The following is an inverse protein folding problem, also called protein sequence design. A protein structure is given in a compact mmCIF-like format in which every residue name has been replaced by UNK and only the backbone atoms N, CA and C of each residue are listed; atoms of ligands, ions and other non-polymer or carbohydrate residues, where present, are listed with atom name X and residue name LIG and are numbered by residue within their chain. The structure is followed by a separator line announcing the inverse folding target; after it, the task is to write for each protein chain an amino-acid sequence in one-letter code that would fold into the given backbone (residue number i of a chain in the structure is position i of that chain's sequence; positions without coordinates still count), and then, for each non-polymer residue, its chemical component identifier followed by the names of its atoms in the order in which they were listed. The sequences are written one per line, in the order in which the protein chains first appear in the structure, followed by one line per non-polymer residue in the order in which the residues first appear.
data_IF_386594372959
#
_entry.id   IF_386594372959
#
_cell.length_a   1.000
_cell.length_b   1.000
_cell.length_c   1.000
_cell.angle_alpha   90.00
_cell.angle_beta   90.00
_cell.angle_gamma   90.00
#
_symmetry.space_group_name_H-M   'P 1'
#
loop_
_entity.id
_entity.type
_entity.pdbx_description
1 polymer ?
#
# COMPACT_ATOMS: atom_id res chain seq x y z
N UNK A 1 -10.76 35.13 59.45
CA UNK A 1 -11.21 35.01 58.06
C UNK A 1 -10.58 35.01 56.89
N UNK A 2 -10.01 34.45 56.42
CA UNK A 2 -8.33 34.61 54.97
C UNK A 2 -8.70 33.03 54.89
N UNK A 3 -9.62 32.23 54.78
CA UNK A 3 -9.60 30.56 54.15
C UNK A 3 -9.74 31.09 53.15
N UNK A 4 -10.47 31.77 52.12
CA UNK A 4 -11.20 31.32 51.21
C UNK A 4 -10.61 32.22 49.59
N UNK A 5 -9.34 32.50 49.92
CA UNK A 5 -8.48 32.94 48.64
C UNK A 5 -7.29 31.82 48.05
N UNK A 6 -7.30 30.59 48.79
CA UNK A 6 -6.24 29.98 48.69
C UNK A 6 -7.13 28.46 47.50
N UNK A 7 -8.32 28.10 47.49
CA UNK A 7 -9.15 27.60 47.20
C UNK A 7 -9.58 28.11 45.44
N UNK A 8 -10.57 29.61 45.10
CA UNK A 8 -10.21 29.73 43.78
C UNK A 8 -8.81 30.42 43.23
N UNK A 9 -7.37 29.97 43.72
CA UNK A 9 -6.06 30.42 43.42
C UNK A 9 -6.29 28.83 42.31
N UNK A 10 -6.21 27.59 43.70
CA UNK A 10 -6.10 26.37 43.06
C UNK A 10 -6.93 25.87 41.77
N UNK A 11 -8.29 26.05 42.25
CA UNK A 11 -9.09 26.36 40.62
C UNK A 11 -8.77 26.75 39.72
N UNK A 12 -8.32 27.98 39.10
CA UNK A 12 -7.63 28.90 38.65
C UNK A 12 -6.32 28.15 38.10
N UNK A 13 -5.48 27.59 38.37
CA UNK A 13 -4.19 26.46 38.49
C UNK A 13 -5.02 25.02 37.65
N UNK A 14 -5.68 24.56 38.64
CA UNK A 14 -6.08 23.02 37.86
C UNK A 14 -7.26 23.55 36.62
N UNK A 15 -7.75 24.61 36.02
CA UNK A 15 -8.28 25.23 34.57
C UNK A 15 -7.27 25.26 33.48
N UNK A 16 -6.43 26.00 34.12
CA UNK A 16 -5.01 25.90 33.20
C UNK A 16 -4.41 24.67 32.85
N UNK A 17 -4.25 23.70 33.72
CA UNK A 17 -3.87 22.34 33.35
C UNK A 17 -4.48 22.29 32.47
N UNK A 18 -5.90 21.73 32.72
CA UNK A 18 -6.72 21.16 31.72
C UNK A 18 -6.97 21.40 30.62
N UNK A 19 -6.64 22.97 30.17
CA UNK A 19 -7.01 23.82 29.23
C UNK A 19 -5.47 23.45 28.10
N UNK A 20 -4.03 23.38 28.70
CA UNK A 20 -2.54 22.80 28.25
C UNK A 20 -3.29 21.46 27.51
N UNK A 21 -3.89 20.55 28.60
CA UNK A 21 -4.48 19.09 28.03
C UNK A 21 -5.08 18.91 27.17
N UNK A 22 -5.98 19.56 27.34
CA UNK A 22 -7.17 19.52 26.22
C UNK A 22 -6.49 19.90 24.43
N UNK A 23 -5.31 21.20 24.68
CA UNK A 23 -5.06 21.53 23.44
C UNK A 23 -3.69 20.16 22.76
N UNK A 24 -2.97 20.15 23.90
CA UNK A 24 -1.82 18.91 23.37
C UNK A 24 -2.63 17.57 23.06
N UNK A 25 -3.99 16.96 23.73
CA UNK A 25 -4.38 16.32 23.09
C UNK A 25 -4.92 15.57 21.69
N UNK A 26 -5.97 17.08 21.42
CA UNK A 26 -5.83 17.59 19.85
C UNK A 26 -4.87 17.49 19.29
N UNK A 27 -3.63 18.47 19.84
CA UNK A 27 -2.65 18.31 18.40
C UNK A 27 -2.09 16.80 18.64
N UNK A 28 -1.52 16.32 19.78
CA UNK A 28 -1.15 15.30 19.32
C UNK A 28 -2.12 13.74 18.51
N UNK A 29 -3.58 13.67 18.75
CA UNK A 29 -4.44 13.07 17.81
C UNK A 29 -4.09 13.51 16.06
N UNK A 30 -4.20 14.73 16.35
CA UNK A 30 -4.32 15.19 14.48
C UNK A 30 -2.54 14.74 14.16
N UNK A 31 -1.49 15.12 14.73
CA UNK A 31 0.04 14.58 14.35
C UNK A 31 -0.14 13.16 14.31
N UNK A 32 -0.45 12.35 15.09
CA UNK A 32 -0.69 10.73 15.01
C UNK A 32 -1.54 10.65 13.74
N UNK A 33 -2.52 10.90 13.32
CA UNK A 33 -3.22 10.40 11.91
C UNK A 33 -2.29 10.62 11.31
N UNK A 34 -1.67 12.06 11.36
CA UNK A 34 -0.79 12.18 9.64
C UNK A 34 0.03 11.49 9.81
N UNK A 35 1.15 10.88 10.62
CA UNK A 35 2.23 9.92 10.89
C UNK A 35 1.71 8.76 10.57
N UNK A 36 0.74 8.25 10.73
CA UNK A 36 0.18 7.21 10.67
C UNK A 36 -0.65 6.68 8.93
N UNK A 37 -0.92 7.71 8.65
CA UNK A 37 -0.90 8.38 6.75
C UNK A 37 0.20 8.26 5.83
N UNK A 38 1.45 8.93 6.33
CA UNK A 38 2.46 8.62 5.90
C UNK A 38 3.52 7.43 5.57
N UNK A 39 2.97 6.44 7.07
CA UNK A 39 3.70 5.26 7.69
C UNK A 39 2.91 4.00 6.32
N UNK A 40 1.74 4.37 6.09
CA UNK A 40 0.67 3.72 5.39
C UNK A 40 1.45 3.94 3.83
N UNK A 41 1.46 5.14 3.13
CA UNK A 41 2.05 5.31 1.75
C UNK A 41 3.24 4.97 2.10
N UNK A 42 4.55 5.05 2.93
CA UNK A 42 5.80 4.55 2.82
C UNK A 42 5.56 2.69 2.98
N UNK A 43 4.49 2.09 3.92
CA UNK A 43 4.88 1.14 3.59
C UNK A 43 4.44 0.34 2.06
N UNK A 44 3.27 0.65 1.43
CA UNK A 44 3.00 0.24 0.04
C UNK A 44 4.01 0.83 -0.78
N UNK A 45 5.07 1.98 -0.78
CA UNK A 45 6.11 2.22 -1.53
C UNK A 45 7.20 0.99 -1.19
N UNK A 46 7.65 0.44 -0.18
CA UNK A 46 8.37 -0.42 0.03
C UNK A 46 7.71 -2.02 -0.27
N UNK A 47 6.07 -2.22 -0.42
CA UNK A 47 5.93 -2.88 -0.66
C UNK A 47 5.96 -3.37 -2.30
N UNK A 48 5.72 -2.32 -2.85
CA UNK A 48 5.99 -2.46 -4.64
C UNK A 48 7.04 -2.66 -4.62
N UNK A 49 8.06 -1.73 -4.48
CA UNK A 49 9.53 -1.62 -4.76
C UNK A 49 9.94 -2.70 -4.73
N UNK A 50 9.69 -3.67 -3.66
CA UNK A 50 10.34 -4.95 -3.48
C UNK A 50 9.92 -6.01 -4.47
N UNK A 51 8.49 -5.81 -4.93
CA UNK A 51 7.96 -6.65 -5.91
C UNK A 51 8.77 -6.30 -7.19
N UNK A 52 8.99 -5.20 -7.84
CA UNK A 52 9.57 -4.87 -8.81
C UNK A 52 10.77 -5.02 -8.85
N UNK A 53 11.64 -4.78 -7.70
CA UNK A 53 13.05 -5.48 -7.35
C UNK A 53 13.14 -6.91 -7.97
N UNK A 54 12.29 -7.25 -7.00
CA UNK A 54 12.34 -9.14 -7.20
C UNK A 54 12.12 -9.59 -8.64
N UNK A 55 10.95 -8.89 -9.41
CA UNK A 55 10.49 -9.40 -10.51
C UNK A 55 11.79 -8.83 -11.70
N UNK A 56 12.59 -7.68 -11.64
CA UNK A 56 13.58 -7.45 -12.55
C UNK A 56 15.01 -8.58 -11.93
N UNK A 57 15.37 -9.10 -11.27
CA UNK A 57 16.00 -10.08 -11.16
C UNK A 57 15.71 -11.57 -11.83
N UNK A 58 14.30 -11.73 -12.23
CA UNK A 58 14.03 -13.02 -12.70
C UNK A 58 13.82 -12.22 -13.88
N UNK A 59 13.82 -11.10 -14.36
CA UNK A 59 13.54 -10.14 -15.77
C UNK A 59 13.78 -11.15 -16.98
N UNK A 60 15.21 -12.11 -17.16
CA UNK A 60 15.68 -12.46 -18.23
C UNK A 60 15.64 -14.23 -18.19
N UNK A 61 14.67 -14.73 -17.06
CA UNK A 61 14.18 -16.46 -16.94
C UNK A 61 12.68 -16.35 -17.48
N UNK A 62 12.07 -15.26 -17.67
CA UNK A 62 10.78 -14.56 -18.47
C UNK A 62 10.93 -14.97 -19.85
N UNK A 63 11.85 -14.01 -19.81
CA UNK A 63 12.46 -14.02 -21.58
C UNK A 63 12.86 -15.12 -22.34
N UNK A 64 13.22 -16.08 -21.44
CA UNK A 64 13.45 -17.49 -22.13
C UNK A 64 12.53 -18.68 -22.04
N UNK A 65 11.23 -18.25 -21.06
CA UNK A 65 10.08 -19.49 -20.83
C UNK A 65 9.03 -19.04 -21.18
N UNK A 66 8.75 -18.47 -21.64
CA UNK A 66 7.44 -17.56 -21.44
C UNK A 66 6.65 -17.06 -23.08
N UNK A 67 5.60 -17.64 -23.39
CA UNK A 67 5.09 -17.35 -25.06
C UNK A 67 3.70 -16.89 -25.01
N UNK A 68 3.98 -15.71 -25.31
CA UNK A 68 2.56 -14.79 -25.52
C UNK A 68 2.84 -13.32 -24.16
N UNK A 69 1.39 -13.77 -23.99
CA UNK A 69 1.80 -11.83 -22.92
C UNK A 69 0.39 -13.22 -21.71
N UNK A 70 1.52 -13.71 -21.04
CA UNK A 70 0.97 -14.73 -19.46
C UNK A 70 0.73 -14.19 -18.50
N UNK A 71 -0.29 -13.68 -17.76
CA UNK A 71 -0.05 -13.64 -16.40
C UNK A 71 0.61 -14.29 -15.61
N UNK A 72 1.71 -13.91 -14.62
CA UNK A 72 2.83 -14.07 -13.88
C UNK A 72 2.55 -14.27 -12.63
N UNK A 73 1.05 -14.54 -11.97
CA UNK A 73 0.27 -14.15 -10.62
C UNK A 73 0.99 -15.36 -10.39
N UNK A 74 1.00 -16.84 -10.55
CA UNK A 74 1.07 -17.69 -10.19
C UNK A 74 2.97 -18.06 -9.72
N UNK A 75 3.49 -18.00 -10.79
CA UNK A 75 4.66 -17.41 -11.36
C UNK A 75 5.81 -16.81 -10.20
N UNK A 76 5.16 -15.47 -9.54
CA UNK A 76 5.56 -14.43 -8.93
C UNK A 76 5.43 -15.26 -7.22
N UNK A 77 4.23 -15.53 -6.80
CA UNK A 77 3.65 -16.28 -5.81
C UNK A 77 4.92 -17.54 -5.72
N UNK A 78 5.40 -18.33 -6.84
CA UNK A 78 6.02 -19.59 -6.20
C UNK A 78 7.81 -19.11 -5.99
N UNK A 79 8.04 -18.21 -6.71
CA UNK A 79 9.26 -17.70 -6.67
C UNK A 79 8.83 -16.65 -5.15
N UNK A 80 7.81 -16.32 -3.98
CA UNK A 80 8.16 -15.68 -2.93
C UNK A 80 8.32 -14.25 -3.39
N UNK A 81 8.35 -13.80 -4.48
CA UNK A 81 8.35 -12.52 -4.41
C UNK A 81 7.14 -11.55 -4.17
N UNK A 82 6.09 -11.85 -3.87
CA UNK A 82 4.88 -11.29 -3.41
C UNK A 82 4.74 -11.13 -1.97
N UNK A 83 4.96 -9.77 -1.55
CA UNK A 83 5.20 -9.20 -0.20
C UNK A 83 3.89 -10.33 0.86
N UNK A 84 4.05 -10.47 2.15
CA UNK A 84 3.75 -11.29 2.60
C UNK A 84 2.23 -11.20 3.38
N UNK A 85 1.96 -9.73 2.98
CA UNK A 85 0.48 -9.37 3.55
C UNK A 85 -0.12 -9.03 2.53
N UNK A 86 0.31 -9.75 1.26
CA UNK A 86 -0.94 -9.59 -0.01
C UNK A 86 -1.79 -10.68 -0.21
N UNK A 87 -2.59 -10.83 -0.72
CA UNK A 87 -3.49 -11.99 -0.71
C UNK A 87 -3.90 -12.51 -2.50
N UNK A 88 -3.62 -13.69 -3.03
CA UNK A 88 -4.20 -13.74 -4.29
C UNK A 88 -5.77 -13.81 -4.24
N UNK A 89 -6.14 -13.32 -5.37
CA UNK A 89 -7.43 -12.59 -5.64
C UNK A 89 -7.94 -13.78 -6.60
N UNK A 90 -7.70 -13.96 -7.12
CA UNK A 90 -7.81 -14.97 -8.56
C UNK A 90 -6.02 -15.09 -9.32
N UNK A 91 -6.74 -16.24 -10.21
CA UNK A 91 -5.48 -16.57 -11.12
C UNK A 91 -4.90 -15.50 -12.24
N UNK A 92 -5.69 -14.30 -11.97
CA UNK A 92 -4.74 -13.26 -12.62
C UNK A 92 -4.46 -12.07 -11.85
N UNK A 93 -5.45 -12.00 -10.60
CA UNK A 93 -4.94 -10.89 -9.80
C UNK A 93 -4.34 -11.03 -8.51
N UNK A 94 -3.59 -9.91 -7.98
CA UNK A 94 -3.40 -10.40 -6.41
C UNK A 94 -3.83 -8.64 -5.42
N UNK A 95 -4.08 -8.69 -4.60
CA UNK A 95 -4.48 -7.83 -3.86
C UNK A 95 -3.95 -7.34 -2.49
N UNK A 96 -3.32 -5.94 -2.67
CA UNK A 96 -2.98 -5.66 -1.48
C UNK A 96 -4.04 -5.22 -0.05
N UNK A 97 -2.86 -4.88 0.87
CA UNK A 97 -3.64 -4.99 2.32
C UNK A 97 -4.69 -3.45 2.70
N UNK A 98 -4.38 -3.00 1.19
CA UNK A 98 -5.27 -1.95 1.02
C UNK A 98 -6.98 -1.85 0.00
N UNK A 99 -6.94 -3.14 -0.41
CA UNK A 99 -7.99 -3.25 -1.73
C UNK A 99 -7.48 -3.19 -2.49
N UNK A 100 -6.32 -2.45 -3.08
CA UNK A 100 -6.13 -2.13 -4.78
C UNK A 100 -5.98 -3.92 -4.97
N UNK A 101 -5.77 -4.09 -6.14
CA UNK A 101 -5.09 -5.04 -6.73
C UNK A 101 -4.19 -5.04 -7.97
N UNK A 102 -3.82 -5.97 -8.21
CA UNK A 102 -2.16 -5.45 -8.70
C UNK A 102 -2.47 -6.87 -9.95
N UNK A 103 -2.38 -6.87 -11.27
CA UNK A 103 -1.55 -7.98 -12.25
C UNK A 103 -0.73 -7.79 -12.70
N UNK A 104 0.26 -9.02 -12.71
CA UNK A 104 1.55 -9.08 -13.35
C UNK A 104 1.73 -9.87 -14.79
N UNK A 105 2.30 -9.30 -15.51
CA UNK A 105 2.17 -9.95 -16.53
C UNK A 105 3.40 -9.61 -17.77
N UNK A 106 4.17 -10.52 -17.85
CA UNK A 106 4.83 -10.16 -19.27
C UNK A 106 4.79 -10.06 -20.77
N UNK A 107 5.00 -8.98 -21.49
CA UNK A 107 5.12 -9.14 -22.98
C UNK A 107 6.09 -9.08 -23.70
N UNK A 108 5.68 -10.20 -25.09
CA UNK A 108 6.81 -10.32 -25.87
C UNK A 108 6.18 -9.12 -27.20
N UNK A 109 7.60 -8.71 -27.79
CA UNK A 109 7.36 -8.35 -29.18
C UNK A 109 6.89 -8.96 -29.89
N UNK A 110 6.19 -10.43 -30.23
CA UNK A 110 6.02 -10.66 -31.16
C UNK A 110 4.21 -10.91 -31.51
N UNK A 111 3.86 -10.20 -30.36
CA UNK A 111 2.30 -10.30 -30.70
C UNK A 111 1.83 -8.87 -31.26
N UNK A 112 1.13 -9.10 -32.31
CA UNK A 112 0.27 -8.34 -33.51
C UNK A 112 -0.46 -6.77 -33.13
N UNK A 113 -1.05 -7.04 -31.44
CA UNK A 113 -2.14 -6.33 -30.98
C UNK A 113 -1.36 -5.62 -30.33
N UNK A 114 0.18 -5.02 -30.19
CA UNK A 114 0.37 -3.96 -29.03
C UNK A 114 0.85 -2.69 -30.00
N UNK A 115 0.81 -2.06 -29.75
CA UNK A 115 1.43 -0.46 -30.12
C UNK A 115 2.79 -0.20 -29.09
N UNK A 116 3.79 -1.10 -28.48
CA UNK A 116 5.01 -0.96 -28.10
C UNK A 116 5.84 -2.29 -28.78
N UNK A 117 6.27 -1.76 -29.31
CA UNK A 117 7.55 -2.53 -30.17
C UNK A 117 8.89 -2.92 -28.88
N UNK A 118 8.38 -2.92 -27.53
CA UNK A 118 9.35 -3.22 -26.57
C UNK A 118 8.95 -4.47 -25.55
N UNK A 119 9.32 -5.51 -25.40
CA UNK A 119 10.22 -6.44 -24.27
C UNK A 119 9.09 -6.07 -23.42
N UNK A 120 8.99 -6.36 -22.23
CA UNK A 120 8.67 -5.99 -20.71
C UNK A 120 8.15 -6.64 -19.82
N UNK A 121 8.21 -6.13 -18.46
CA UNK A 121 7.02 -6.85 -17.29
C UNK A 121 6.27 -5.38 -17.52
N UNK A 122 4.88 -5.78 -17.37
CA UNK A 122 3.85 -4.76 -17.15
C UNK A 122 3.22 -5.14 -15.93
N UNK A 123 2.93 -4.61 -15.11
CA UNK A 123 2.44 -4.45 -13.80
C UNK A 123 1.45 -3.13 -13.63
N UNK A 124 -0.14 -3.85 -14.25
CA UNK A 124 -1.32 -3.17 -14.04
C UNK A 124 -1.80 -3.29 -12.37
N UNK A 125 -2.00 -1.91 -12.13
CA UNK A 125 -2.79 -1.98 -10.19
C UNK A 125 -3.78 -1.07 -10.38
N UNK A 126 -4.63 -1.23 -9.39
CA UNK A 126 -5.82 0.10 -9.44
C UNK A 126 -5.78 0.59 -8.07
N UNK A 127 -5.72 1.61 -7.68
CA UNK A 127 -5.91 2.62 -6.85
C UNK A 127 -6.98 3.28 -6.36
N UNK A 128 -8.26 2.28 -6.43
CA UNK A 128 -9.53 3.07 -6.02
C UNK A 128 -10.44 2.26 -5.99
N UNK A 129 -10.24 0.81 -5.51
CA UNK A 129 -11.84 0.04 -5.09
C UNK A 129 -12.67 -0.10 -5.80
N UNK A 130 -12.04 -0.23 -7.33
CA UNK A 130 -13.08 -1.11 -8.22
C UNK A 130 -13.24 -2.93 -7.86
N UNK A 131 -14.32 -3.15 -7.42
CA UNK A 131 -14.68 -4.50 -7.62
C UNK A 131 -14.64 -5.03 -8.46
N UNK A 132 -13.22 -6.10 -8.60
CA UNK A 132 -13.21 -7.10 -9.81
C UNK A 132 -14.62 -8.07 -9.48
N UNK A 133 -15.59 -7.83 -10.42
CA UNK A 133 -16.54 -9.33 -10.12
C UNK A 133 -16.02 -10.90 -10.18
N UNK A 134 -16.38 -11.50 -10.22
CA UNK A 134 -15.87 -12.98 -10.41
C UNK A 134 -15.20 -13.34 -11.59
N UNK A 135 -15.64 -13.01 -12.85
CA UNK A 135 -15.70 -13.38 -14.09
C UNK A 135 -14.23 -12.71 -14.35
N UNK A 136 -13.58 -11.75 -13.44
CA UNK A 136 -12.07 -10.36 -13.47
C UNK A 136 -12.85 -9.53 -14.63
N UNK A 137 -13.93 -9.33 -14.64
CA UNK A 137 -13.84 -7.72 -15.31
C UNK A 137 -14.08 -6.47 -14.24
#
# INVERSE_FOLDING_TARGET
MYKNFETGRSMIEMLGVLAIVGVLSVGGIAGYSKAMEQFKVNKIIQDYNSLIFGLLEYRQNFQKNVVGEPNLTDIIIALNLVPNNWTKLNDKYLQDNYGNWVNVRYRQTNNSYSSFDKEGLIIDFNLGGLTIDEAGN
#
